data_IF_694112117667
#
_entry.id   IF_694112117667
#
_cell.length_a   1.000
_cell.length_b   1.000
_cell.length_c   1.000
_cell.angle_alpha   90.00
_cell.angle_beta   90.00
_cell.angle_gamma   90.00
#
_symmetry.space_group_name_H-M   'P 1'
#
loop_
_entity.id
_entity.type
_entity.pdbx_description
1 polymer ?
#
# COMPACT_ATOMS: atom_id res chain seq x y z
N UNK A 1 -6.45 30.65 -3.65
CA UNK A 1 -6.53 30.00 -2.72
C UNK A 1 -4.89 30.42 -2.57
N UNK A 2 -4.60 31.31 -1.24
CA UNK A 2 -3.50 31.59 -0.75
C UNK A 2 -3.00 30.74 -0.10
N UNK A 3 -1.86 30.01 -0.40
CA UNK A 3 -1.09 28.99 0.62
C UNK A 3 -0.23 29.85 1.69
N UNK A 4 -0.89 29.82 2.72
CA UNK A 4 -1.01 29.63 3.94
C UNK A 4 -0.17 29.29 4.82
N UNK A 5 1.17 28.33 4.23
CA UNK A 5 2.01 27.67 5.22
C UNK A 5 2.62 28.42 5.72
N UNK A 6 2.80 29.07 7.05
CA UNK A 6 3.30 29.96 7.68
C UNK A 6 5.51 29.40 7.27
N UNK A 7 6.41 30.17 7.65
CA UNK A 7 7.61 30.20 7.74
C UNK A 7 7.66 29.31 8.96
N UNK A 8 9.01 28.23 8.38
CA UNK A 8 9.38 27.12 9.69
C UNK A 8 9.40 27.66 10.60
N UNK A 9 10.12 28.61 10.97
CA UNK A 9 10.57 29.46 12.50
C UNK A 9 8.75 30.34 13.08
N UNK A 10 7.80 30.30 12.13
CA UNK A 10 7.03 30.52 13.42
C UNK A 10 6.24 29.09 13.43
N UNK A 11 6.27 28.38 12.26
CA UNK A 11 5.65 27.04 13.09
C UNK A 11 6.36 26.54 13.86
N UNK A 12 7.52 26.41 14.42
CA UNK A 12 8.52 26.15 15.57
C UNK A 12 7.85 27.24 16.68
N UNK A 13 7.60 27.75 16.75
CA UNK A 13 7.27 28.87 17.86
C UNK A 13 5.29 28.67 17.86
N UNK A 14 5.05 28.28 17.13
CA UNK A 14 3.55 28.28 17.57
C UNK A 14 3.42 26.56 17.86
N UNK A 15 4.17 25.83 17.43
CA UNK A 15 4.05 24.69 17.98
C UNK A 15 4.73 24.48 19.74
N UNK A 16 5.80 25.28 19.74
CA UNK A 16 6.04 26.03 21.03
C UNK A 16 5.25 26.16 22.02
N UNK A 17 4.47 27.27 21.90
CA UNK A 17 2.90 27.90 22.13
C UNK A 17 2.25 26.83 22.26
N UNK A 18 1.92 26.23 21.52
CA UNK A 18 0.76 25.32 21.85
C UNK A 18 1.38 24.25 22.80
N UNK A 19 2.49 23.63 22.87
CA UNK A 19 2.99 23.10 23.79
C UNK A 19 3.11 23.14 25.33
N UNK A 20 3.73 24.62 25.52
CA UNK A 20 3.67 24.95 26.76
C UNK A 20 2.22 25.29 26.91
N UNK A 21 1.19 25.28 26.78
CA UNK A 21 -0.55 25.25 26.78
C UNK A 21 -1.35 24.39 27.34
N UNK A 22 -0.34 23.19 26.65
CA UNK A 22 -0.54 21.76 26.92
C UNK A 22 -0.21 21.25 28.33
N UNK A 23 1.01 21.27 28.50
CA UNK A 23 1.72 21.20 30.00
C UNK A 23 1.13 21.88 31.02
N UNK A 24 0.42 22.90 31.07
CA UNK A 24 -0.57 24.21 31.82
C UNK A 24 -1.80 22.77 32.12
N UNK A 25 -2.13 22.94 31.32
CA UNK A 25 -3.50 21.61 30.79
C UNK A 25 -3.34 20.84 31.88
N UNK A 26 -2.00 19.89 31.48
CA UNK A 26 -2.13 18.44 31.70
C UNK A 26 -1.73 18.75 33.77
N UNK A 27 -1.10 19.59 33.96
CA UNK A 27 -0.91 20.06 35.13
C UNK A 27 -2.07 20.27 36.18
N UNK A 28 -2.89 20.91 35.20
CA UNK A 28 -4.40 21.23 36.12
C UNK A 28 -5.21 20.16 36.35
N UNK A 29 -4.92 18.99 35.17
CA UNK A 29 -5.85 17.95 35.55
C UNK A 29 -5.31 17.36 36.56
N UNK A 30 -3.70 16.93 36.60
CA UNK A 30 -3.36 16.48 37.71
C UNK A 30 -4.23 16.55 39.08
N UNK A 31 -3.31 18.37 39.35
CA UNK A 31 -3.85 18.84 40.03
C UNK A 31 -5.19 18.60 40.57
N UNK A 32 -6.19 18.42 39.71
CA UNK A 32 -7.28 18.39 40.04
C UNK A 32 -8.06 16.81 40.36
N UNK A 33 -6.87 16.09 40.13
CA UNK A 33 -6.93 14.48 40.08
C UNK A 33 -6.82 14.39 41.50
N UNK A 34 -5.72 14.95 41.57
CA UNK A 34 -5.18 14.78 43.69
C UNK A 34 -5.87 15.14 44.08
N UNK A 35 -7.05 16.29 44.09
CA UNK A 35 -7.87 16.57 45.47
C UNK A 35 -9.80 15.90 44.84
N UNK A 36 -9.57 15.25 44.28
CA UNK A 36 -10.71 14.52 43.80
C UNK A 36 -11.41 13.44 44.91
N UNK A 37 -12.38 13.55 45.90
CA UNK A 37 -12.43 12.70 46.99
C UNK A 37 -12.55 11.19 46.16
N UNK A 38 -12.35 10.25 46.81
CA UNK A 38 -12.40 8.30 46.37
C UNK A 38 -13.66 8.35 46.55
N UNK A 39 -14.68 8.63 47.04
CA UNK A 39 -16.45 8.65 46.56
C UNK A 39 -16.54 9.14 45.47
N UNK A 40 -16.04 10.01 44.94
CA UNK A 40 -16.70 10.46 43.35
C UNK A 40 -15.50 10.08 41.82
N UNK A 41 -16.04 8.68 41.86
CA UNK A 41 -15.57 8.02 40.84
C UNK A 41 -15.94 8.97 39.53
N UNK A 42 -17.39 9.79 39.15
CA UNK A 42 -17.56 10.01 38.08
C UNK A 42 -16.55 11.42 37.42
N UNK A 43 -15.59 12.08 38.30
CA UNK A 43 -15.69 13.22 38.15
C UNK A 43 -13.64 12.66 38.31
N UNK A 44 -13.34 11.64 38.64
CA UNK A 44 -11.67 10.90 38.83
C UNK A 44 -12.07 10.20 37.15
N UNK A 45 -13.26 9.44 36.55
CA UNK A 45 -12.88 9.01 35.31
C UNK A 45 -12.94 9.79 34.09
N UNK A 46 -13.66 11.33 34.40
CA UNK A 46 -13.36 12.47 33.69
C UNK A 46 -11.92 12.93 33.33
N UNK A 47 -11.67 13.05 34.23
CA UNK A 47 -10.28 13.49 34.59
C UNK A 47 -9.27 12.89 33.84
N UNK A 48 -9.44 11.67 34.29
CA UNK A 48 -8.29 10.41 33.70
C UNK A 48 -8.76 10.62 31.29
N UNK A 49 -9.78 10.78 31.56
CA UNK A 49 -10.15 10.93 29.70
C UNK A 49 -9.79 11.98 29.45
N UNK A 50 -9.91 13.14 29.91
CA UNK A 50 -9.50 14.50 29.58
C UNK A 50 -7.72 14.22 29.67
N UNK A 51 -6.60 13.74 30.56
CA UNK A 51 -5.52 13.54 30.36
C UNK A 51 -5.02 12.81 29.41
N UNK A 52 -6.11 11.82 29.01
CA UNK A 52 -5.80 10.35 28.02
C UNK A 52 -5.95 11.23 26.99
N UNK A 53 -6.98 12.28 25.83
CA UNK A 53 -7.09 12.86 25.17
C UNK A 53 -5.89 13.91 25.18
N UNK A 54 -5.90 14.52 25.94
CA UNK A 54 -4.66 15.64 25.89
C UNK A 54 -3.09 14.94 25.35
N UNK A 55 -3.11 13.39 26.20
CA UNK A 55 -1.38 12.70 25.41
C UNK A 55 -1.91 12.19 24.10
N UNK A 56 -2.87 11.79 23.83
CA UNK A 56 -3.27 11.44 22.46
C UNK A 56 -2.76 11.96 21.60
N UNK A 57 -2.98 13.39 21.44
CA UNK A 57 -2.73 14.38 20.41
C UNK A 57 -1.01 14.91 20.61
N UNK A 58 -0.60 14.83 21.71
CA UNK A 58 0.85 15.14 21.82
C UNK A 58 1.35 13.47 22.98
N UNK A 59 1.96 13.17 22.08
CA UNK A 59 2.28 11.67 22.66
C UNK A 59 3.95 11.86 23.06
N UNK A 60 4.70 12.64 22.80
CA UNK A 60 5.53 12.94 23.13
C UNK A 60 6.29 13.83 24.81
N UNK A 61 4.89 13.95 25.32
CA UNK A 61 4.70 14.69 26.80
C UNK A 61 4.74 13.38 27.56
N UNK A 62 4.78 11.96 27.32
CA UNK A 62 5.27 10.93 28.32
C UNK A 62 6.90 10.77 28.34
N UNK A 63 7.31 11.58 27.57
CA UNK A 63 9.16 11.49 28.35
C UNK A 63 9.28 11.92 29.68
N UNK A 64 8.18 12.94 30.36
CA UNK A 64 8.05 13.29 30.92
C UNK A 64 7.70 12.42 32.47
N UNK A 65 9.00 12.35 33.31
CA UNK A 65 8.14 11.01 34.18
C UNK A 65 6.80 11.46 35.12
N UNK A 66 6.54 12.72 35.27
CA UNK A 66 5.17 12.91 35.98
C UNK A 66 4.24 12.19 34.92
N UNK A 67 4.12 12.82 33.93
CA UNK A 67 2.73 11.86 33.21
C UNK A 67 2.58 10.57 33.46
N UNK A 68 3.89 10.14 33.08
CA UNK A 68 4.14 8.69 33.25
C UNK A 68 4.01 8.09 34.17
N UNK A 69 4.32 8.43 35.45
CA UNK A 69 4.08 8.36 36.55
C UNK A 69 2.13 8.14 36.74
N UNK A 70 1.61 9.11 36.45
CA UNK A 70 0.74 9.24 36.68
C UNK A 70 -0.24 8.39 35.86
N UNK A 71 0.33 8.00 34.26
CA UNK A 71 -0.61 6.68 33.66
C UNK A 71 -0.11 5.51 34.22
N UNK A 72 0.58 5.19 34.71
CA UNK A 72 1.09 4.13 35.30
C UNK A 72 0.10 3.53 36.57
N UNK A 73 0.19 4.75 37.49
CA UNK A 73 -0.54 4.49 38.52
C UNK A 73 -1.81 4.53 38.67
N UNK A 74 -2.42 5.42 37.76
CA UNK A 74 -3.92 5.77 37.75
C UNK A 74 -5.35 5.11 36.92
N UNK A 75 -4.38 5.58 35.50
CA UNK A 75 -4.93 5.09 34.49
C UNK A 75 -5.36 3.61 34.27
N UNK A 76 -6.47 3.46 34.26
CA UNK A 76 -6.95 2.02 33.80
C UNK A 76 -6.83 1.38 32.06
N UNK A 77 -6.89 0.24 31.75
CA UNK A 77 -6.58 -0.71 30.62
C UNK A 77 -7.78 0.28 29.84
N UNK A 78 -8.80 0.51 30.72
CA UNK A 78 -9.99 0.37 30.10
C UNK A 78 -10.29 1.82 29.48
N UNK A 79 -10.15 2.53 30.44
CA UNK A 79 -9.88 4.09 29.97
C UNK A 79 -9.12 4.39 28.68
N UNK A 80 -8.07 3.19 28.55
CA UNK A 80 -7.19 3.61 27.31
C UNK A 80 -8.11 3.28 25.65
N UNK A 81 -8.91 2.29 26.18
CA UNK A 81 -9.77 1.38 25.32
C UNK A 81 -10.96 2.79 24.97
N UNK A 82 -11.36 3.39 25.34
CA UNK A 82 -12.12 4.40 25.14
C UNK A 82 -11.89 5.49 23.59
N UNK A 83 -10.43 5.35 23.35
CA UNK A 83 -9.42 5.89 22.74
C UNK A 83 -9.63 5.69 21.43
N UNK A 84 -10.07 6.73 20.60
CA UNK A 84 -10.29 6.49 18.92
C UNK A 84 -9.49 7.05 18.36
N UNK A 85 -9.06 5.87 17.68
CA UNK A 85 -7.90 6.30 16.65
C UNK A 85 -8.06 6.58 14.60
N UNK A 86 -7.38 7.86 14.48
CA UNK A 86 -8.24 8.06 12.98
C UNK A 86 -6.98 7.43 12.34
N UNK A 87 -5.80 7.17 12.26
CA UNK A 87 -4.81 6.79 12.13
C UNK A 87 -3.84 5.56 12.85
N UNK A 88 -3.55 4.72 12.30
CA UNK A 88 -2.76 3.64 12.45
C UNK A 88 -1.76 4.07 12.70
N UNK A 89 -0.85 5.16 12.37
CA UNK A 89 0.52 5.82 12.11
C UNK A 89 0.31 6.73 13.72
N UNK A 90 -0.41 6.93 13.88
CA UNK A 90 -0.68 8.09 15.60
C UNK A 90 -0.82 7.10 16.62
N UNK A 91 -1.43 6.36 16.55
CA UNK A 91 -1.73 4.92 17.02
C UNK A 91 -0.47 4.54 17.57
N UNK A 92 0.60 3.73 16.39
CA UNK A 92 2.03 3.56 16.93
C UNK A 92 2.80 4.20 17.31
N UNK A 93 2.38 5.81 17.07
CA UNK A 93 3.65 6.47 17.49
C UNK A 93 3.03 7.03 19.28
N UNK A 94 2.00 7.05 19.74
CA UNK A 94 1.41 6.83 21.28
C UNK A 94 1.87 5.49 21.34
N UNK A 95 2.04 4.63 20.99
CA UNK A 95 2.44 3.65 21.58
C UNK A 95 3.92 3.02 21.91
N UNK A 96 4.73 3.89 20.73
CA UNK A 96 5.97 3.98 20.75
C UNK A 96 6.52 4.82 22.36
N UNK A 97 5.72 5.87 22.37
CA UNK A 97 5.96 7.67 23.74
C UNK A 97 5.69 6.70 24.29
N UNK A 98 4.74 5.41 24.61
CA UNK A 98 4.48 4.90 26.05
C UNK A 98 5.75 3.66 26.07
N UNK A 99 6.10 2.83 25.23
CA UNK A 99 6.85 2.04 25.45
C UNK A 99 8.53 2.99 25.89
N UNK A 100 8.99 4.06 25.20
CA UNK A 100 10.31 4.72 25.35
C UNK A 100 9.77 5.82 27.02
N UNK A 101 8.90 5.61 27.34
CA UNK A 101 8.89 6.24 28.63
C UNK A 101 9.79 5.99 30.49
N UNK A 102 10.61 6.59 30.38
CA UNK A 102 11.61 6.25 31.28
C UNK A 102 11.35 6.33 32.43
N UNK A 103 10.94 4.83 33.41
CA UNK A 103 10.86 4.42 34.54
C UNK A 103 11.74 4.44 35.48
N UNK A 104 11.63 4.43 36.63
CA UNK A 104 12.55 4.07 37.36
C UNK A 104 11.96 2.98 38.26
N UNK A 105 10.96 2.35 38.35
CA UNK A 105 10.42 1.27 38.73
C UNK A 105 10.13 0.17 37.72
N UNK A 106 10.29 -1.19 38.05
CA UNK A 106 10.20 -2.32 37.11
C UNK A 106 8.65 -2.93 36.68
N UNK A 107 7.87 -2.55 38.25
CA UNK A 107 6.60 -2.60 38.19
C UNK A 107 5.87 -2.10 37.58
N UNK A 108 5.97 -0.41 37.36
CA UNK A 108 5.34 0.64 36.74
C UNK A 108 5.55 -0.02 35.30
N UNK A 109 6.60 -0.19 34.51
CA UNK A 109 7.29 -0.69 33.48
C UNK A 109 6.31 -1.68 32.93
N UNK A 110 6.15 -2.85 33.56
CA UNK A 110 5.35 -3.69 33.66
C UNK A 110 3.75 -3.68 33.03
N UNK A 111 3.00 -2.57 33.82
CA UNK A 111 1.57 -2.42 33.91
C UNK A 111 1.92 -1.37 32.45
N UNK A 112 2.79 -0.41 32.37
CA UNK A 112 2.50 0.31 30.53
C UNK A 112 2.52 -0.53 29.66
N UNK A 113 3.67 -2.02 29.44
CA UNK A 113 3.33 -2.70 28.71
C UNK A 113 2.12 -3.25 28.08
N UNK A 114 1.48 -3.89 29.73
CA UNK A 114 0.40 -4.42 29.05
C UNK A 114 -0.72 -3.00 28.36
N UNK A 115 -0.77 -1.57 28.65
CA UNK A 115 -1.32 -0.77 28.12
C UNK A 115 -1.33 -0.81 26.61
N UNK A 116 -0.08 -0.99 26.82
CA UNK A 116 0.10 -0.62 24.98
C UNK A 116 -0.67 -2.26 24.31
N UNK A 117 -0.53 -3.23 24.53
CA UNK A 117 -1.26 -4.48 24.12
C UNK A 117 -2.64 -4.33 24.17
N UNK A 118 -3.41 -3.60 24.91
CA UNK A 118 -4.74 -3.36 25.30
C UNK A 118 -5.21 -2.46 24.26
N UNK A 119 -4.42 -0.89 23.58
CA UNK A 119 -4.48 -0.07 23.02
C UNK A 119 -4.37 -1.26 21.70
N UNK A 120 -3.39 -1.88 21.05
CA UNK A 120 -3.35 -2.57 19.89
C UNK A 120 -4.65 -3.46 19.27
N UNK A 121 -4.80 -4.01 20.12
CA UNK A 121 -6.23 -4.63 20.47
C UNK A 121 -7.62 -4.08 20.09
N UNK A 122 -7.68 -3.21 20.82
CA UNK A 122 -8.51 -2.38 20.55
C UNK A 122 -9.12 -1.42 19.08
N UNK A 123 -7.49 -0.74 18.68
CA UNK A 123 -7.33 -0.22 17.54
C UNK A 123 -7.74 -1.72 16.62
N UNK A 124 -7.34 -2.22 16.61
CA UNK A 124 -7.48 -3.35 15.59
C UNK A 124 -8.88 -3.68 15.18
N UNK A 125 -9.83 -3.69 16.43
CA UNK A 125 -10.62 -3.90 16.84
C UNK A 125 -11.89 -2.71 16.32
N UNK A 126 -11.33 -1.82 16.31
CA UNK A 126 -12.32 -1.07 15.79
C UNK A 126 -12.10 -0.65 14.17
N UNK A 127 -10.90 -0.66 13.60
CA UNK A 127 -10.62 -0.88 12.11
C UNK A 127 -11.25 -2.10 11.62
N UNK A 128 -11.71 -3.16 12.21
CA UNK A 128 -12.32 -4.24 11.73
C UNK A 128 -14.48 -3.76 11.56
N UNK A 129 -14.44 -3.67 12.46
CA UNK A 129 -15.57 -3.41 12.69
C UNK A 129 -16.00 -1.86 11.55
N UNK A 130 -15.21 -0.82 11.66
CA UNK A 130 -15.41 0.31 10.54
C UNK A 130 -15.34 -0.25 9.06
N UNK A 131 -14.62 -1.52 8.44
CA UNK A 131 -14.61 -2.47 7.05
C UNK A 131 -12.96 -1.75 7.04
N UNK A 132 -12.04 -0.92 7.52
CA UNK A 132 -10.62 -0.01 7.17
C UNK A 132 -9.29 -1.77 7.30
N UNK A 133 -9.82 -2.19 6.58
CA UNK A 133 -9.30 -3.58 6.64
C UNK A 133 -7.53 -3.04 5.75
N UNK A 134 -7.77 -2.15 5.45
CA UNK A 134 -5.89 -1.45 5.00
C UNK A 134 -5.21 -0.78 6.17
N UNK A 135 -6.10 -0.07 7.03
CA UNK A 135 -5.65 0.76 8.47
C UNK A 135 -5.15 0.09 9.39
N UNK A 136 -6.20 -1.25 9.41
CA UNK A 136 -6.09 -2.47 10.22
C UNK A 136 -4.81 -3.28 9.62
N UNK A 137 -4.26 -3.34 8.59
CA UNK A 137 -3.19 -3.91 8.00
C UNK A 137 -1.93 -3.18 8.11
N UNK A 138 -2.00 -1.66 8.07
CA UNK A 138 -0.83 -1.16 8.25
C UNK A 138 -0.57 -1.36 9.64
N UNK A 139 -1.57 -1.39 10.50
CA UNK A 139 -1.04 -1.17 12.40
C UNK A 139 -0.53 -2.61 12.51
N UNK A 140 -1.02 -3.35 11.82
CA UNK A 140 -0.14 -5.08 12.21
C UNK A 140 1.23 -5.25 12.05
N UNK A 141 1.15 -4.40 10.51
CA UNK A 141 2.70 -4.38 10.32
C UNK A 141 3.15 -3.47 10.65
N UNK A 142 3.00 -2.27 11.53
CA UNK A 142 4.09 -1.34 12.32
C UNK A 142 3.62 -2.14 13.74
N UNK A 143 2.88 -2.78 13.98
CA UNK A 143 3.23 -3.36 15.54
C UNK A 143 4.46 -4.38 15.83
N UNK A 144 5.15 -3.90 16.96
CA UNK A 144 6.20 -4.74 17.72
C UNK A 144 5.68 -6.42 17.51
N UNK A 145 6.48 -7.17 16.92
CA UNK A 145 6.73 -8.50 17.53
C UNK A 145 6.18 -8.86 18.57
N UNK A 146 7.25 -8.34 19.26
CA UNK A 146 6.66 -8.94 21.26
C UNK A 146 5.15 -8.56 21.36
N UNK A 147 4.80 -7.70 20.73
CA UNK A 147 3.19 -7.50 21.38
C UNK A 147 2.43 -8.24 20.82
N UNK A 148 2.84 -8.76 19.35
CA UNK A 148 1.83 -9.54 19.31
C UNK A 148 1.72 -11.49 19.53
N UNK A 149 2.76 -11.27 20.32
CA UNK A 149 3.06 -12.65 21.13
C UNK A 149 2.54 -12.71 22.58
N UNK A 150 2.46 -11.76 22.78
CA UNK A 150 1.92 -11.64 24.61
C UNK A 150 0.30 -12.06 24.72
N UNK A 151 -0.49 -11.33 23.77
CA UNK A 151 -1.80 -11.57 23.35
C UNK A 151 -2.56 -12.50 22.45
N UNK A 152 -2.80 -14.07 22.72
CA UNK A 152 -3.39 -14.65 22.00
C UNK A 152 -4.46 -14.34 20.52
N UNK A 153 -5.53 -13.57 21.39
CA UNK A 153 -6.13 -12.89 20.16
C UNK A 153 -5.23 -12.01 19.84
N UNK A 154 -4.40 -11.22 19.65
CA UNK A 154 -3.47 -10.12 18.84
C UNK A 154 -2.93 -10.91 17.98
N UNK A 155 -2.20 -12.31 17.79
CA UNK A 155 -1.84 -13.06 17.12
C UNK A 155 -2.91 -13.64 16.26
N UNK A 156 -3.98 -13.62 16.50
CA UNK A 156 -5.37 -14.70 15.89
C UNK A 156 -5.42 -13.50 14.44
N UNK A 157 -6.04 -12.24 15.27
CA UNK A 157 -6.01 -11.20 14.42
C UNK A 157 -4.99 -10.84 13.40
N UNK A 158 -3.89 -11.06 13.68
CA UNK A 158 -2.73 -10.98 12.67
C UNK A 158 -2.68 -11.84 11.51
N UNK A 159 -2.99 -13.15 12.32
CA UNK A 159 -2.76 -14.46 11.20
C UNK A 159 -4.50 -14.15 10.19
N UNK A 160 -5.50 -13.71 10.73
CA UNK A 160 -6.66 -13.31 10.01
C UNK A 160 -6.18 -11.89 8.64
N UNK A 161 -6.16 -11.09 9.23
CA UNK A 161 -5.19 -9.97 8.25
C UNK A 161 -4.28 -10.55 7.39
N UNK A 162 -2.99 -11.48 7.74
CA UNK A 162 -2.71 -11.96 6.48
C UNK A 162 -3.33 -12.41 5.65
N UNK A 163 -4.27 -13.43 6.35
CA UNK A 163 -5.09 -14.30 5.19
C UNK A 163 -6.07 -13.32 4.13
N UNK A 164 -6.41 -12.24 4.43
CA UNK A 164 -6.93 -11.09 3.98
C UNK A 164 -6.22 -10.22 3.24
N UNK A 165 -5.02 -10.34 3.00
CA UNK A 165 -3.96 -9.99 1.98
C UNK A 165 -3.74 -10.51 1.03
N UNK A 166 -3.43 -12.32 1.08
CA UNK A 166 -3.42 -13.12 0.41
C UNK A 166 -4.56 -13.03 -0.64
N UNK A 167 -5.58 -12.84 0.01
CA UNK A 167 -7.11 -12.95 -0.95
C UNK A 167 -6.94 -11.71 -1.74
N UNK A 168 -6.89 -10.60 -1.81
CA UNK A 168 -6.67 -8.96 -2.10
C UNK A 168 -5.54 -9.14 -3.16
N UNK A 169 -4.50 -10.09 -3.35
CA UNK A 169 -3.54 -9.95 -4.48
C UNK A 169 -3.85 -11.08 -5.19
N UNK A 170 -4.21 -12.07 -4.62
CA UNK A 170 -5.00 -13.15 -5.89
C UNK A 170 -5.84 -12.84 -6.63
N UNK A 171 -7.20 -11.93 -5.73
CA UNK A 171 -8.19 -11.28 -7.07
C UNK A 171 -7.44 -10.80 -8.11
N UNK A 172 -6.36 -9.54 -7.87
CA UNK A 172 -5.88 -8.90 -8.26
C UNK A 172 -4.81 -9.39 -9.67
N UNK A 173 -4.51 -10.54 -9.54
CA UNK A 173 -3.39 -11.77 -10.51
C UNK A 173 -4.23 -12.54 -11.39
N UNK A 174 -5.92 -12.39 -11.37
CA UNK A 174 -7.04 -12.81 -12.33
C UNK A 174 -6.98 -12.19 -13.60
N UNK A 175 -6.79 -10.37 -13.37
CA UNK A 175 -6.53 -9.75 -14.35
C UNK A 175 -5.50 -9.69 -15.14
N UNK A 176 -4.09 -9.91 -14.39
CA UNK A 176 -3.26 -10.26 -14.89
C UNK A 176 -3.15 -11.18 -15.75
N UNK A 177 -3.20 -12.83 -15.45
CA UNK A 177 -3.57 -13.76 -16.22
C UNK A 177 -4.12 -13.62 -17.64
N UNK A 178 -5.84 -13.07 -17.39
CA UNK A 178 -6.46 -12.41 -18.25
C UNK A 178 -5.83 -11.52 -19.33
N UNK A 179 -4.93 -10.93 -18.98
CA UNK A 179 -4.45 -9.74 -20.30
C UNK A 179 -3.28 -10.58 -20.81
N UNK A 180 -2.31 -11.27 -20.06
CA UNK A 180 -1.22 -12.30 -20.43
C UNK A 180 -2.00 -13.28 -21.65
N UNK A 181 -3.37 -13.91 -21.03
CA UNK A 181 -4.64 -14.53 -22.67
C UNK A 181 -4.93 -13.98 -23.10
N UNK A 182 -5.23 -12.75 -23.22
CA UNK A 182 -5.99 -11.74 -24.08
C UNK A 182 -4.32 -11.73 -25.10
N UNK A 183 -3.23 -11.19 -24.45
CA UNK A 183 -1.80 -10.42 -25.39
C UNK A 183 -1.38 -12.22 -26.35
N UNK A 184 -1.67 -13.07 -26.17
CA UNK A 184 -1.32 -14.66 -26.73
C UNK A 184 -2.05 -14.43 -27.58
N UNK A 185 -3.63 -14.65 -27.78
CA UNK A 185 -4.27 -14.14 -28.86
C UNK A 185 -3.98 -13.33 -29.82
N UNK A 186 -4.22 -12.10 -29.13
CA UNK A 186 -3.47 -10.80 -30.10
C UNK A 186 -2.34 -10.88 -30.75
N UNK A 187 -1.37 -11.97 -30.63
CA UNK A 187 0.16 -11.83 -31.05
C UNK A 187 -0.03 -12.89 -31.73
N UNK A 188 -0.79 -14.39 -31.45
CA UNK A 188 -0.64 -14.98 -32.24
C UNK A 188 -1.82 -15.66 -33.34
N UNK A 189 -2.88 -14.60 -32.94
CA UNK A 189 -3.73 -14.80 -34.19
C UNK A 189 -4.00 -13.23 -34.60
N UNK A 190 -4.43 -12.04 -33.77
CA UNK A 190 -5.12 -11.20 -34.58
C UNK A 190 -3.99 -10.06 -35.16
N UNK A 191 -2.95 -9.77 -34.45
CA UNK A 191 -1.83 -9.14 -35.43
C UNK A 191 -1.58 -9.46 -36.66
N UNK A 192 -0.99 -11.14 -36.89
CA UNK A 192 -0.36 -11.77 -38.06
C UNK A 192 -1.79 -12.02 -39.15
N UNK A 193 -3.08 -12.36 -38.74
CA UNK A 193 -4.10 -11.94 -39.51
C UNK A 193 -4.08 -10.41 -40.54
N UNK A 194 -4.06 -9.74 -39.14
CA UNK A 194 -3.74 -8.23 -39.81
C UNK A 194 -3.11 -7.59 -40.77
N UNK A 195 -1.81 -8.08 -40.17
CA UNK A 195 -0.34 -8.29 -41.32
C UNK A 195 -0.29 -8.31 -42.28
N UNK A 196 -0.76 -9.35 -42.91
CA UNK A 196 -1.40 -10.78 -43.78
C UNK A 196 -2.28 -9.52 -44.33
N UNK A 197 -3.40 -9.50 -44.11
CA UNK A 197 -4.16 -8.61 -44.85
C UNK A 197 -3.79 -6.78 -45.42
N UNK A 198 -3.23 -6.51 -44.24
CA UNK A 198 -2.56 -5.70 -45.04
C UNK A 198 -1.20 -5.40 -46.02
N UNK A 199 -0.34 -6.13 -46.05
CA UNK A 199 0.36 -6.91 -46.91
C UNK A 199 0.09 -7.34 -48.13
N UNK A 200 -0.53 -8.34 -48.11
CA UNK A 200 -1.09 -8.91 -48.98
C UNK A 200 -2.12 -8.83 -49.99
N UNK A 201 -2.83 -7.93 -49.37
CA UNK A 201 -3.81 -7.17 -50.17
C UNK A 201 -3.34 -5.70 -50.89
N UNK A 202 -2.06 -5.42 -50.35
CA UNK A 202 -1.06 -4.24 -51.39
C UNK A 202 -0.70 -5.44 -52.63
N UNK A 203 -0.54 -6.39 -52.10
CA UNK A 203 0.33 -7.28 -53.49
C UNK A 203 -0.76 -7.58 -54.78
N UNK A 204 -2.01 -7.82 -54.19
CA UNK A 204 -3.04 -8.59 -54.45
C UNK A 204 -3.73 -7.22 -55.92
N UNK A 205 -3.78 -5.47 -55.37
CA UNK A 205 -4.43 -4.71 -55.97
C UNK A 205 -2.78 -4.53 -56.70
N UNK A 206 -1.89 -4.63 -57.13
CA UNK A 206 -0.31 -4.51 -57.44
C UNK A 206 -0.77 -5.36 -58.78
N UNK A 207 -1.04 -6.71 -58.24
CA UNK A 207 -1.12 -8.03 -59.54
C UNK A 207 -2.23 -7.42 -60.06
N UNK A 208 -3.07 -6.87 -59.92
CA UNK A 208 -4.34 -6.12 -60.55
C UNK A 208 -3.58 -5.15 -61.77
N UNK A 209 -2.94 -4.33 -61.27
CA UNK A 209 -2.46 -3.16 -61.70
C UNK A 209 -1.39 -3.47 -62.90
N UNK A 210 -0.67 -4.62 -62.89
CA UNK A 210 0.37 -5.31 -63.42
C UNK A 210 0.06 -5.99 -64.03
N UNK A 211 -1.06 -6.49 -63.89
CA UNK A 211 -1.73 -7.76 -64.90
C UNK A 211 -2.12 -7.06 -66.14
N UNK A 212 -2.16 -5.91 -66.35
CA UNK A 212 -2.61 -4.81 -67.45
C UNK A 212 -1.16 -4.63 -68.86
N UNK A 213 -0.25 -5.02 -67.76
CA UNK A 213 1.15 -4.75 -68.00
C UNK A 213 1.89 -6.53 -68.37
N UNK A 214 2.24 -6.77 -68.79
CA UNK A 214 3.08 -7.93 -69.51
C UNK A 214 4.08 -8.11 -68.47
N UNK A 215 4.28 -8.54 -67.69
CA UNK A 215 5.63 -8.56 -66.44
C UNK A 215 6.25 -10.19 -66.73
N UNK A 216 7.93 -10.31 -66.74
CA UNK A 216 7.98 -11.49 -66.68
C UNK A 216 8.21 -12.28 -64.88
N UNK A 217 8.30 -13.53 -65.17
CA UNK A 217 8.82 -14.71 -64.17
C UNK A 217 8.81 -14.14 -62.47
N UNK A 218 8.99 -12.99 -62.65
CA UNK A 218 9.72 -12.52 -61.07
C UNK A 218 8.52 -12.76 -60.40
N UNK A 219 7.90 -13.95 -59.99
CA UNK A 219 6.45 -14.21 -59.12
C UNK A 219 6.30 -13.33 -57.65
N UNK A 220 5.12 -12.86 -57.52
CA UNK A 220 5.41 -11.96 -56.19
C UNK A 220 5.07 -13.43 -55.34
N UNK A 221 5.92 -12.70 -53.64
CA UNK A 221 5.58 -13.21 -52.64
C UNK A 221 4.61 -13.11 -51.43
N UNK A 222 3.36 -14.04 -51.95
CA UNK A 222 2.51 -13.39 -50.27
C UNK A 222 2.96 -13.87 -49.00
N UNK A 223 3.08 -13.30 -48.09
CA UNK A 223 3.08 -13.49 -46.92
C UNK A 223 2.25 -14.66 -46.37
N UNK A 224 3.03 -15.79 -45.94
CA UNK A 224 2.45 -17.06 -44.89
C UNK A 224 1.99 -16.55 -43.75
N UNK A 225 0.62 -17.25 -43.73
CA UNK A 225 0.36 -17.16 -41.86
C UNK A 225 1.20 -17.87 -41.01
N UNK A 226 2.31 -18.39 -41.18
CA UNK A 226 3.46 -18.85 -40.42
C UNK A 226 4.32 -17.53 -40.63
N UNK A 227 4.81 -17.07 -41.57
CA UNK A 227 5.78 -16.12 -41.61
C UNK A 227 5.10 -14.51 -40.35
N UNK A 228 3.86 -14.70 -40.73
CA UNK A 228 2.90 -13.22 -40.52
C UNK A 228 2.79 -13.79 -38.57
N UNK A 229 3.03 -15.22 -38.18
CA UNK A 229 3.24 -15.73 -36.68
C UNK A 229 4.39 -15.27 -36.03
N UNK A 230 5.40 -15.52 -37.05
CA UNK A 230 7.20 -15.65 -36.82
C UNK A 230 7.23 -13.79 -36.89
N UNK A 231 6.78 -13.03 -37.26
CA UNK A 231 6.69 -11.34 -37.07
C UNK A 231 5.98 -11.50 -36.20
N UNK A 232 4.67 -11.45 -35.62
CA UNK A 232 4.18 -10.99 -34.68
C UNK A 232 5.21 -11.14 -33.52
N UNK A 233 5.43 -12.51 -33.61
CA UNK A 233 6.43 -12.89 -32.04
C UNK A 233 7.28 -12.24 -31.99
N UNK A 234 8.62 -12.56 -33.20
CA UNK A 234 9.72 -11.32 -32.96
C UNK A 234 9.39 -9.96 -32.75
N UNK A 235 7.99 -9.35 -32.90
CA UNK A 235 8.10 -7.90 -32.67
C UNK A 235 7.69 -7.55 -31.61
N UNK A 236 6.73 -8.64 -31.69
CA UNK A 236 6.25 -7.78 -29.35
C UNK A 236 7.02 -8.55 -28.85
N UNK A 237 8.37 -9.69 -28.93
CA UNK A 237 9.37 -9.51 -28.34
C UNK A 237 10.81 -8.55 -28.30
N UNK A 238 10.47 -7.44 -28.99
CA UNK A 238 11.72 -6.46 -28.91
C UNK A 238 12.64 -6.86 -29.79
N UNK A 239 12.43 -8.13 -30.73
CA UNK A 239 13.78 -9.17 -31.09
C UNK A 239 14.02 -7.95 -32.68
N UNK A 240 13.00 -8.31 -33.19
CA UNK A 240 12.94 -7.60 -34.46
C UNK A 240 14.07 -7.72 -35.64
N UNK A 241 14.28 -9.22 -36.08
CA UNK A 241 15.31 -9.45 -36.63
C UNK A 241 15.32 -8.76 -38.57
N UNK A 242 14.31 -8.02 -38.52
CA UNK A 242 14.33 -6.97 -39.73
C UNK A 242 14.37 -7.98 -41.51
N UNK A 243 13.82 -9.14 -40.93
CA UNK A 243 13.36 -10.19 -42.48
C UNK A 243 12.39 -10.33 -43.20
N UNK A 244 11.34 -9.88 -42.12
CA UNK A 244 9.54 -9.35 -42.00
C UNK A 244 9.33 -8.40 -41.84
N UNK A 245 9.42 -7.46 -42.64
CA UNK A 245 9.26 -5.70 -42.14
C UNK A 245 7.59 -5.46 -43.15
N UNK A 246 6.80 -4.56 -42.25
CA UNK A 246 5.65 -3.79 -42.96
C UNK A 246 5.87 -3.03 -43.73
N UNK A 247 5.42 -3.38 -45.00
CA UNK A 247 5.76 -2.21 -46.29
C UNK A 247 4.83 -1.10 -46.53
N UNK A 248 3.42 -1.35 -46.23
CA UNK A 248 2.57 -0.79 -46.24
C UNK A 248 2.75 0.40 -44.81
N UNK A 249 1.87 1.43 -45.20
CA UNK A 249 1.57 2.54 -44.23
C UNK A 249 0.49 1.77 -43.12
N UNK A 250 -0.66 0.69 -43.20
CA UNK A 250 -1.28 -0.23 -42.46
C UNK A 250 -0.51 -0.96 -41.78
N UNK A 251 0.20 -1.61 -42.27
CA UNK A 251 1.17 -2.81 -41.63
C UNK A 251 2.18 -1.86 -40.36
N UNK A 252 2.25 -0.75 -40.80
CA UNK A 252 3.36 0.10 -40.02
C UNK A 252 2.69 0.67 -38.62
N UNK A 253 1.52 1.24 -38.94
CA UNK A 253 0.76 1.81 -38.12
C UNK A 253 0.61 0.00 -36.61
N UNK A 254 -0.03 -0.96 -37.37
CA UNK A 254 0.18 -2.47 -36.68
C UNK A 254 0.92 -2.62 -36.21
N UNK A 255 2.10 -2.39 -36.52
CA UNK A 255 3.38 -2.89 -36.57
C UNK A 255 3.76 -2.13 -34.76
N UNK A 256 3.48 -0.80 -35.31
CA UNK A 256 3.78 0.50 -33.73
C UNK A 256 2.81 0.05 -32.86
N UNK A 257 1.37 0.00 -33.15
CA UNK A 257 0.54 -0.94 -32.26
C UNK A 257 1.18 -2.00 -31.18
N UNK A 258 1.60 -3.10 -31.92
CA UNK A 258 2.21 -4.16 -31.61
C UNK A 258 3.45 -4.17 -30.96
N UNK A 259 4.06 -3.19 -31.53
CA UNK A 259 5.89 -2.82 -30.35
C UNK A 259 5.43 -2.13 -28.91
N UNK A 260 4.24 -1.25 -29.29
CA UNK A 260 4.25 -0.57 -27.78
C UNK A 260 3.65 -1.59 -26.98
N UNK A 261 2.70 -2.45 -27.06
CA UNK A 261 1.80 -3.65 -26.26
C UNK A 261 2.97 -4.50 -26.28
N UNK A 262 4.21 -5.05 -26.95
CA UNK A 262 4.88 -6.39 -26.39
C UNK A 262 6.32 -5.39 -25.66
N UNK A 263 6.16 -4.55 -25.90
CA UNK A 263 7.28 -3.94 -24.85
C UNK A 263 6.71 -4.15 -23.16
N UNK A 264 5.67 -3.16 -23.23
CA UNK A 264 4.50 -3.44 -21.57
C UNK A 264 4.90 -5.26 -21.03
N UNK A 265 4.37 -5.75 -21.99
CA UNK A 265 4.16 -6.95 -21.35
C UNK A 265 5.28 -7.74 -21.17
N UNK A 266 6.75 -7.67 -22.18
CA UNK A 266 7.79 -7.78 -21.33
C UNK A 266 8.32 -7.27 -20.45
N UNK A 267 8.11 -5.99 -19.78
CA UNK A 267 8.07 -5.39 -18.62
C UNK A 267 7.32 -6.24 -17.26
N UNK A 268 6.38 -7.04 -17.77
CA UNK A 268 5.47 -7.18 -17.13
C UNK A 268 6.17 -8.98 -16.64
N UNK A 269 6.42 -9.73 -17.57
CA UNK A 269 6.91 -10.89 -17.62
C UNK A 269 8.27 -10.73 -17.03
N UNK A 270 9.16 -10.14 -16.85
CA UNK A 270 10.35 -9.53 -16.13
C UNK A 270 10.05 -9.45 -14.65
N UNK A 271 8.91 -8.82 -14.50
CA UNK A 271 8.43 -8.48 -12.82
C UNK A 271 7.83 -9.73 -11.96
N UNK A 272 7.33 -10.64 -13.23
CA UNK A 272 6.49 -11.75 -12.38
C UNK A 272 7.94 -12.70 -11.89
N UNK A 273 9.23 -12.82 -13.09
CA UNK A 273 10.20 -13.81 -12.86
C UNK A 273 10.67 -13.26 -11.84
N UNK A 274 11.02 -11.82 -11.51
CA UNK A 274 11.57 -11.61 -10.50
C UNK A 274 10.86 -12.30 -9.17
N UNK A 275 9.14 -12.09 -9.06
CA UNK A 275 8.78 -12.35 -8.21
C UNK A 275 9.05 -13.88 -7.87
N UNK A 276 9.21 -14.27 -8.72
CA UNK A 276 9.77 -15.95 -8.39
C UNK A 276 10.55 -16.32 -7.83
N UNK A 277 11.97 -15.26 -8.48
CA UNK A 277 13.40 -15.24 -8.03
C UNK A 277 13.22 -15.29 -6.60
N UNK A 278 12.57 -14.71 -5.84
CA UNK A 278 12.86 -13.51 -4.95
C UNK A 278 12.32 -14.19 -3.86
N UNK A 279 13.94 -14.99 -3.04
CA UNK A 279 13.01 -15.48 -1.39
C UNK A 279 12.17 -14.41 -0.64
N UNK A 280 10.86 -14.82 -0.50
CA UNK A 280 10.06 -13.68 0.51
C UNK A 280 10.78 -14.28 1.75
N UNK A 281 11.51 -12.99 2.32
CA UNK A 281 12.33 -13.48 3.40
C UNK A 281 11.29 -12.84 4.13
N UNK A 282 9.85 -13.47 5.04
CA UNK A 282 9.30 -13.30 6.00
C UNK A 282 10.23 -12.78 7.17
N UNK A 283 10.24 -11.42 7.53
CA UNK A 283 10.60 -10.65 8.77
C UNK A 283 9.96 -10.08 9.54
#
# INVERSE_FOLDING_TARGET
MTDTTPPQNEQLTYEAVQANGRHDFLNEVLQRYEEVDTADSETAVHLRRQFLHALQDQPMLLQESRYADFLAAHIDPEDLAELEWDSPRHMMRFSESLYQSRFKDAQRATQLKQHASVLLRRALYQYEKEGEMEKLFQLLRLAPTYLLHQDEELSRLHYRANTYEIRRVRRNRRWLHIYLALQIVLVLLVFPYLFINAENGRLQNQVEELADVEIGDEGYQLVSYSEGVYWAVITAGSIGYGDVTPRTTTGRIIAGALGTMGVITVGILAGLVLDWITPRRIM
#
